data_IF_406218016139
#
_entry.id   IF_406218016139
#
_cell.length_a   1.000
_cell.length_b   1.000
_cell.length_c   1.000
_cell.angle_alpha   90.00
_cell.angle_beta   90.00
_cell.angle_gamma   90.00
#
_symmetry.space_group_name_H-M   'P 1'
#
loop_
_entity.id
_entity.type
_entity.pdbx_description
1 polymer ?
#
# COMPACT_ATOMS: atom_id res chain seq x y z
N UNK A 1 0.04 -1.10 23.38
CA UNK A 1 0.16 -0.47 21.70
C UNK A 1 -1.15 -1.22 20.96
N UNK A 2 -1.81 -1.00 20.60
CA UNK A 2 -2.98 -2.28 19.76
C UNK A 2 -2.01 -2.57 18.88
N UNK A 3 -2.35 -3.79 18.36
CA UNK A 3 -2.36 -4.81 17.08
C UNK A 3 -2.45 -4.14 15.86
N UNK A 4 -3.76 -2.96 15.73
CA UNK A 4 -3.68 -2.82 14.52
C UNK A 4 -2.91 -1.37 14.13
N UNK A 5 -2.70 -0.83 15.09
CA UNK A 5 -1.32 0.41 15.19
C UNK A 5 -0.10 0.11 14.37
N UNK A 6 0.25 -1.16 14.99
CA UNK A 6 1.79 -1.82 14.36
C UNK A 6 1.38 -2.50 13.18
N UNK A 7 0.55 -3.03 12.88
CA UNK A 7 0.28 -3.39 11.37
C UNK A 7 0.21 -2.63 10.59
N UNK A 8 -1.11 -1.06 10.92
CA UNK A 8 -1.06 0.23 10.44
C UNK A 8 0.58 0.58 9.73
N UNK A 9 1.30 0.55 10.67
CA UNK A 9 2.35 1.19 10.90
C UNK A 9 3.78 0.66 9.84
N UNK A 10 3.66 -1.05 10.28
CA UNK A 10 4.06 -1.63 8.60
C UNK A 10 3.75 -1.72 7.75
N UNK A 11 2.61 -1.43 7.12
CA UNK A 11 1.72 -1.18 6.30
C UNK A 11 2.27 0.09 5.42
N UNK A 12 2.10 1.26 6.06
CA UNK A 12 2.27 2.39 5.88
C UNK A 12 4.28 2.39 5.11
N UNK A 13 5.07 1.67 6.09
CA UNK A 13 6.36 1.53 6.34
C UNK A 13 6.88 0.96 4.48
N UNK A 14 5.96 -0.18 4.09
CA UNK A 14 5.97 -1.26 3.09
C UNK A 14 5.42 -0.14 2.05
N UNK A 15 4.40 0.61 1.76
CA UNK A 15 3.38 1.13 0.68
C UNK A 15 4.59 2.66 0.63
N UNK A 16 5.07 3.27 1.45
CA UNK A 16 5.90 4.12 1.30
C UNK A 16 7.31 3.82 0.29
N UNK A 17 8.29 2.71 1.00
CA UNK A 17 9.14 2.31 0.44
C UNK A 17 8.88 1.54 -0.88
N UNK A 18 8.17 0.84 -1.43
CA UNK A 18 7.63 0.64 -2.27
C UNK A 18 7.39 1.72 -3.47
N UNK A 19 6.46 2.79 -3.07
CA UNK A 19 6.15 3.63 -4.01
C UNK A 19 7.91 4.45 -4.46
N UNK A 20 9.04 4.39 -3.35
CA UNK A 20 10.10 5.32 -3.67
C UNK A 20 10.88 3.87 -4.51
N UNK A 21 10.63 3.01 -4.75
CA UNK A 21 11.64 2.26 -5.09
C UNK A 21 10.89 2.07 -6.55
N UNK A 22 9.77 1.99 -6.55
CA UNK A 22 8.50 1.89 -8.04
C UNK A 22 9.02 3.16 -8.44
N UNK A 23 8.82 4.32 -8.09
CA UNK A 23 9.38 5.55 -8.94
C UNK A 23 10.48 5.73 -9.70
N UNK A 24 11.29 5.10 -9.07
CA UNK A 24 13.18 5.13 -9.63
C UNK A 24 13.46 4.25 -10.51
N UNK A 25 12.87 2.99 -10.68
CA UNK A 25 13.13 1.89 -11.34
C UNK A 25 11.97 1.94 -12.87
N UNK A 26 10.65 2.53 -12.72
CA UNK A 26 9.70 2.29 -13.56
C UNK A 26 9.76 4.12 -14.31
N UNK A 27 8.97 4.02 -15.28
CA UNK A 27 9.47 5.09 -16.23
C UNK A 27 7.83 5.31 -17.21
N UNK A 28 7.84 6.38 -17.41
CA UNK A 28 6.79 6.72 -18.04
C UNK A 28 5.65 6.62 -17.57
N UNK A 29 4.26 6.32 -17.97
CA UNK A 29 3.06 5.90 -17.89
C UNK A 29 2.76 5.19 -17.09
N UNK A 30 3.33 4.23 -16.91
CA UNK A 30 3.54 2.83 -15.62
C UNK A 30 4.15 3.87 -14.15
N UNK A 31 4.88 4.82 -14.41
CA UNK A 31 5.19 5.49 -13.61
C UNK A 31 4.02 5.80 -12.48
N UNK A 32 3.38 6.54 -13.43
CA UNK A 32 2.24 7.69 -12.86
C UNK A 32 1.36 6.39 -12.24
N UNK A 33 0.79 4.95 -13.28
CA UNK A 33 -0.40 4.32 -12.49
C UNK A 33 0.32 3.84 -11.34
N UNK A 34 1.34 3.20 -11.41
CA UNK A 34 1.86 2.99 -10.15
C UNK A 34 1.48 3.81 -9.05
N UNK A 35 2.50 5.10 -9.17
CA UNK A 35 2.21 5.96 -8.43
C UNK A 35 1.11 6.44 -7.54
N UNK A 36 -0.16 6.44 -8.98
CA UNK A 36 -1.43 6.66 -8.22
C UNK A 36 -1.84 5.80 -7.51
N UNK A 37 -2.17 4.25 -7.38
CA UNK A 37 -2.66 3.00 -7.23
C UNK A 37 -1.56 3.52 -5.60
N UNK A 38 -0.28 3.65 -5.51
CA UNK A 38 -0.13 3.73 -4.15
C UNK A 38 -0.67 4.58 -3.25
N UNK A 39 -0.50 5.77 -4.24
CA UNK A 39 -0.80 7.01 -3.39
C UNK A 39 -2.76 6.88 -2.57
N UNK A 40 -3.38 6.07 -3.41
CA UNK A 40 -4.76 5.62 -3.46
C UNK A 40 -4.48 4.61 -1.91
N UNK A 41 -3.96 3.88 -1.77
CA UNK A 41 -3.93 3.25 -1.19
C UNK A 41 -3.47 3.57 0.27
N UNK A 42 -2.42 4.91 0.10
CA UNK A 42 -1.69 5.49 1.45
C UNK A 42 -3.52 5.83 2.04
N UNK A 43 -3.81 6.92 1.10
CA UNK A 43 -5.35 7.64 1.52
C UNK A 43 -6.35 6.15 2.28
N UNK A 44 -6.61 5.56 1.43
CA UNK A 44 -7.53 4.45 1.86
C UNK A 44 -7.22 3.66 3.57
N UNK A 45 -5.94 3.39 3.54
CA UNK A 45 -5.21 2.74 4.95
C UNK A 45 -5.43 4.52 5.68
N UNK A 46 -5.54 5.29 5.39
CA UNK A 46 -5.57 6.55 6.42
C UNK A 46 -6.85 6.76 6.70
N UNK A 47 -7.70 6.72 5.85
CA UNK A 47 -8.68 6.85 6.08
C UNK A 47 -9.61 5.57 7.08
N UNK A 48 -9.18 4.69 6.77
CA UNK A 48 -10.24 3.25 7.51
C UNK A 48 -9.24 3.88 9.32
N UNK A 49 -7.94 4.08 9.33
CA UNK A 49 -7.64 4.30 10.86
C UNK A 49 -8.80 5.68 11.33
N UNK A 50 -8.64 6.86 10.47
CA UNK A 50 -9.59 7.65 11.15
C UNK A 50 -11.26 7.24 11.44
N UNK A 51 -11.32 6.63 10.86
CA UNK A 51 -12.93 5.82 10.77
C UNK A 51 -12.86 4.47 12.02
N UNK A 52 -11.51 3.97 11.82
CA UNK A 52 -11.61 2.67 13.33
C UNK A 52 -11.34 3.45 14.83
N UNK A 53 -10.53 4.45 14.79
CA UNK A 53 -10.85 5.42 15.53
C UNK A 53 -11.88 6.37 16.22
N UNK A 54 -12.75 7.62 15.39
CA UNK A 54 -13.97 7.60 15.66
C UNK A 54 -14.89 6.95 16.47
N UNK A 55 -15.18 5.32 15.41
CA UNK A 55 -16.51 5.09 16.00
C UNK A 55 -16.39 4.07 17.02
N UNK A 56 -15.26 4.12 18.06
CA UNK A 56 -15.10 3.52 18.83
C UNK A 56 -15.69 1.78 18.92
N UNK A 57 -15.73 0.89 17.92
CA UNK A 57 -16.36 0.00 17.37
C UNK A 57 -16.43 -1.46 18.48
N UNK A 58 -17.62 -1.01 18.96
CA UNK A 58 -17.55 -2.44 19.95
C UNK A 58 -18.29 -4.01 18.92
N UNK A 59 -18.59 -3.48 17.98
CA UNK A 59 -18.75 -4.85 16.72
C UNK A 59 -18.11 -4.69 15.56
N UNK A 60 -17.58 -6.00 15.20
CA UNK A 60 -16.80 -5.87 14.58
C UNK A 60 -17.07 -5.66 12.84
N UNK A 61 -16.57 -4.22 12.40
CA UNK A 61 -17.47 -4.02 11.09
C UNK A 61 -16.50 -4.85 9.51
N UNK A 62 -16.97 -5.51 9.28
CA UNK A 62 -16.76 -6.44 8.21
C UNK A 62 -15.61 -5.77 6.73
N UNK A 63 -16.53 -4.49 6.93
CA UNK A 63 -16.01 -3.19 5.57
C UNK A 63 -14.54 -2.93 5.94
N UNK A 64 -14.52 -2.56 7.21
CA UNK A 64 -13.18 -2.03 7.81
C UNK A 64 -11.91 -2.72 7.89
N UNK A 65 -12.08 -4.26 7.73
CA UNK A 65 -11.24 -5.43 7.51
C UNK A 65 -11.34 -5.60 5.87
N UNK A 66 -12.14 -5.55 5.03
CA UNK A 66 -12.17 -5.33 3.94
C UNK A 66 -11.42 -4.46 3.05
N UNK A 67 -11.65 -2.96 3.91
CA UNK A 67 -10.51 -2.24 3.15
C UNK A 67 -8.99 -2.52 3.46
N UNK A 68 -8.87 -2.93 4.77
CA UNK A 68 -7.66 -3.08 5.05
C UNK A 68 -6.81 -4.39 3.87
N UNK A 69 -7.75 -5.82 3.92
CA UNK A 69 -7.16 -6.46 2.78
C UNK A 69 -6.83 -6.30 1.44
N UNK A 70 -7.67 -5.23 0.91
CA UNK A 70 -7.78 -4.57 -0.21
C UNK A 70 -6.37 -3.53 0.16
N UNK A 71 -5.91 -3.24 0.87
CA UNK A 71 -4.52 -2.63 0.67
C UNK A 71 -3.09 -3.04 0.89
N UNK A 72 -3.86 -4.44 1.43
CA UNK A 72 -2.39 -5.52 1.70
C UNK A 72 -2.51 -6.12 0.28
N UNK A 73 -3.66 -6.47 -0.61
CA UNK A 73 -3.70 -6.93 -2.24
C UNK A 73 -2.89 -5.87 -3.15
N UNK A 74 -2.44 -3.96 -3.05
CA UNK A 74 -2.65 -3.43 -3.42
C UNK A 74 -0.96 -3.24 -3.24
N UNK A 75 -0.79 -3.26 -1.89
CA UNK A 75 0.74 -3.88 -1.50
C UNK A 75 1.75 -4.97 -2.21
N UNK A 76 0.84 -6.46 -2.08
CA UNK A 76 1.50 -7.02 -2.71
C UNK A 76 1.94 -7.23 -4.39
N UNK A 77 1.08 -6.46 -5.28
CA UNK A 77 0.89 -6.19 -6.58
C UNK A 77 1.89 -5.10 -6.54
N UNK A 78 2.21 -4.09 -5.79
CA UNK A 78 2.90 -3.38 -5.69
C UNK A 78 4.53 -3.65 -5.69
N UNK A 79 4.84 -4.45 -4.90
CA UNK A 79 5.82 -5.24 -4.76
C UNK A 79 5.89 -6.35 -6.09
N UNK A 80 5.45 -7.44 -6.08
CA UNK A 80 5.40 -7.99 -7.51
C UNK A 80 5.97 -6.82 -8.99
N UNK A 81 5.08 -5.64 -8.91
CA UNK A 81 5.53 -4.90 -10.25
C UNK A 81 6.85 -4.13 -10.01
N UNK A 82 7.82 -4.12 -8.74
CA UNK A 82 8.74 -3.61 -8.26
C UNK A 82 9.98 -4.67 -8.78
N UNK A 83 9.66 -5.95 -8.29
CA UNK A 83 10.21 -7.02 -8.59
C UNK A 83 10.46 -7.35 -10.23
N UNK A 84 9.70 -7.01 -10.58
CA UNK A 84 9.61 -7.17 -12.53
C UNK A 84 10.30 -6.48 -12.72
N UNK A 85 10.06 -5.33 -12.60
CA UNK A 85 10.82 -3.83 -13.24
C UNK A 85 12.49 -4.20 -12.34
N UNK A 86 12.75 -4.42 -11.46
CA UNK A 86 13.91 -4.60 -10.84
C UNK A 86 15.01 -5.72 -12.10
N UNK A 87 14.16 -6.92 -11.96
CA UNK A 87 14.91 -7.81 -12.88
C UNK A 87 14.92 -7.37 -14.84
N UNK A 88 13.82 -6.62 -15.13
CA UNK A 88 13.81 -6.30 -16.17
C UNK A 88 15.35 -4.81 -16.57
N UNK A 89 15.48 -4.37 -15.76
CA UNK A 89 16.11 -3.64 -15.80
C UNK A 89 17.74 -3.90 -15.63
N UNK A 90 18.05 -5.18 -14.77
CA UNK A 90 19.08 -5.77 -15.03
C UNK A 90 19.41 -6.78 -16.17
N UNK A 91 18.52 -7.01 -17.11
CA UNK A 91 18.86 -7.45 -18.26
C UNK A 91 19.01 -6.26 -19.40
N UNK A 92 19.01 -5.14 -19.42
CA UNK A 92 19.05 -4.20 -20.43
C UNK A 92 20.19 -3.57 -20.17
N UNK A 93 21.48 -3.32 -18.99
CA UNK A 93 22.39 -3.32 -18.48
C UNK A 93 23.17 -4.31 -18.72
#
# INVERSE_FOLDING_TARGET
MDKIVWLSALTYFLLIALLIFSYYISKGLSRMIVSFIGIAALVLLTWTLIDNKIMDYQDANIGLGLVFFLVWIITFFMFLFALIMFFRSKRQG
#
